data_IF_580546907351
#
_entry.id   IF_580546907351
#
_cell.length_a   1.000
_cell.length_b   1.000
_cell.length_c   1.000
_cell.angle_alpha   90.00
_cell.angle_beta   90.00
_cell.angle_gamma   90.00
#
_symmetry.space_group_name_H-M   'P 1'
#
loop_
_entity.id
_entity.type
_entity.pdbx_description
1 polymer ?
#
# COMPACT_ATOMS: atom_id res chain seq x y z
N UNK A 1 -44.18 6.48 64.05
CA UNK A 1 -43.03 5.77 63.94
C UNK A 1 -42.25 6.48 62.90
N UNK A 2 -41.40 7.55 63.32
CA UNK A 2 -40.22 8.17 62.15
C UNK A 2 -39.05 7.71 61.80
N UNK A 3 -38.77 6.38 60.70
CA UNK A 3 -37.40 5.74 60.18
C UNK A 3 -36.40 7.15 60.29
N UNK A 4 -35.95 7.07 60.89
CA UNK A 4 -34.62 7.99 60.99
C UNK A 4 -33.62 6.92 60.17
N UNK A 5 -33.73 7.51 58.66
CA UNK A 5 -32.71 7.39 57.69
C UNK A 5 -31.54 7.96 57.88
N UNK A 6 -30.39 7.73 58.58
CA UNK A 6 -29.29 8.60 58.79
C UNK A 6 -28.30 8.72 57.46
N UNK A 7 -27.66 9.93 57.67
CA UNK A 7 -26.79 10.11 56.07
C UNK A 7 -25.46 9.69 55.59
N UNK A 8 -25.37 8.60 56.76
CA UNK A 8 -24.19 7.99 56.11
C UNK A 8 -24.13 7.26 54.98
N UNK A 9 -25.43 6.59 55.27
CA UNK A 9 -25.66 5.30 53.90
C UNK A 9 -25.97 6.20 52.99
N UNK A 10 -27.14 6.95 52.29
CA UNK A 10 -27.47 7.74 51.56
C UNK A 10 -25.64 8.44 51.03
N UNK A 11 -24.46 8.95 51.51
CA UNK A 11 -23.43 9.15 50.95
C UNK A 11 -22.76 7.95 50.24
N UNK A 12 -22.23 6.40 51.19
CA UNK A 12 -21.78 5.65 50.63
C UNK A 12 -22.17 5.00 49.51
N UNK A 13 -23.90 5.71 48.93
CA UNK A 13 -24.77 5.08 48.03
C UNK A 13 -24.06 5.85 46.94
N UNK A 14 -23.91 6.79 47.18
CA UNK A 14 -23.49 8.23 45.86
C UNK A 14 -21.95 7.91 45.76
N UNK A 15 -21.42 7.65 47.11
CA UNK A 15 -19.94 7.01 46.17
C UNK A 15 -19.70 6.22 45.76
N UNK A 16 -20.35 5.01 46.22
CA UNK A 16 -20.23 3.65 45.23
C UNK A 16 -20.98 3.97 43.45
N UNK A 17 -22.01 5.05 43.37
CA UNK A 17 -22.34 5.28 42.21
C UNK A 17 -21.91 5.84 41.20
N UNK A 18 -20.84 6.88 41.75
CA UNK A 18 -19.56 7.19 41.36
C UNK A 18 -18.48 6.74 40.62
N UNK A 19 -18.19 5.65 41.67
CA UNK A 19 -17.23 4.70 41.45
C UNK A 19 -17.69 3.95 40.18
N UNK A 20 -19.39 3.12 40.73
CA UNK A 20 -19.11 2.61 38.78
C UNK A 20 -19.25 3.26 37.61
N UNK A 21 -19.51 4.52 37.37
CA UNK A 21 -19.30 5.66 36.48
C UNK A 21 -18.30 5.22 35.73
N UNK A 22 -17.12 5.65 36.69
CA UNK A 22 -16.29 5.68 36.39
C UNK A 22 -15.20 4.56 35.15
N UNK A 23 -15.95 3.28 35.76
CA UNK A 23 -15.80 2.07 34.99
C UNK A 23 -15.93 1.79 33.63
N UNK A 24 -17.05 2.92 33.09
CA UNK A 24 -17.49 2.43 31.98
C UNK A 24 -17.46 3.33 30.70
N UNK A 25 -16.12 4.06 30.88
CA UNK A 25 -15.42 4.81 29.89
C UNK A 25 -14.46 3.83 29.00
N UNK A 26 -15.71 3.08 28.11
CA UNK A 26 -15.52 1.95 27.17
C UNK A 26 -15.13 2.87 25.95
N UNK A 27 -13.84 3.29 25.63
CA UNK A 27 -13.76 4.50 24.31
C UNK A 27 -14.02 3.62 23.17
N UNK A 28 -15.41 3.79 22.32
CA UNK A 28 -15.73 2.83 21.49
C UNK A 28 -14.52 3.99 20.30
N UNK A 29 -13.74 3.43 20.24
CA UNK A 29 -12.64 3.50 18.78
C UNK A 29 -14.05 3.07 17.50
N UNK A 30 -14.65 3.87 17.02
CA UNK A 30 -15.43 3.49 15.64
C UNK A 30 -14.09 3.39 14.70
N UNK A 31 -14.35 2.52 13.64
CA UNK A 31 -13.34 1.44 13.36
C UNK A 31 -13.61 2.66 11.99
N UNK A 32 -13.09 3.67 11.62
CA UNK A 32 -12.79 4.26 10.75
C UNK A 32 -12.96 3.72 9.27
N UNK A 33 -13.42 3.75 8.51
CA UNK A 33 -13.34 3.07 7.04
C UNK A 33 -12.75 3.81 6.53
N UNK A 34 -11.63 3.91 5.66
CA UNK A 34 -10.50 4.17 4.98
C UNK A 34 -11.48 4.59 3.42
N UNK A 35 -11.41 5.74 2.94
CA UNK A 35 -11.72 6.02 1.52
C UNK A 35 -10.53 6.09 0.16
N UNK A 36 -10.65 5.31 -0.76
CA UNK A 36 -9.84 5.34 -1.68
C UNK A 36 -10.31 5.82 -2.61
N UNK A 37 -9.48 6.80 -3.64
CA UNK A 37 -9.67 6.65 -5.01
C UNK A 37 -8.44 6.25 -6.03
N UNK A 38 -9.13 5.56 -6.65
CA UNK A 38 -7.87 5.42 -8.44
C UNK A 38 -7.86 5.94 -9.25
N UNK A 39 -7.03 6.38 -9.52
CA UNK A 39 -7.04 7.87 -10.66
C UNK A 39 -6.41 6.77 -11.99
N UNK A 40 -6.89 7.40 -13.05
CA UNK A 40 -6.75 6.53 -14.58
C UNK A 40 -4.88 6.48 -14.56
N UNK A 41 -4.43 5.40 -14.77
CA UNK A 41 -3.51 4.95 -15.07
C UNK A 41 -2.31 5.58 -16.37
N UNK A 42 -1.43 6.46 -16.34
CA UNK A 42 -0.81 6.98 -17.21
C UNK A 42 -0.24 5.65 -18.17
N UNK A 43 -0.95 5.61 -19.45
CA UNK A 43 -0.12 4.63 -20.43
C UNK A 43 1.26 5.29 -21.49
N UNK A 44 2.20 4.87 -21.29
CA UNK A 44 3.48 5.19 -21.96
C UNK A 44 3.90 3.92 -22.65
N UNK A 45 3.49 3.80 -23.96
CA UNK A 45 3.46 2.89 -24.85
C UNK A 45 3.12 3.51 -26.04
N UNK A 46 3.62 2.88 -26.86
CA UNK A 46 3.57 3.01 -28.49
C UNK A 46 2.35 2.28 -29.11
N UNK A 47 1.76 1.28 -28.54
CA UNK A 47 0.36 0.38 -28.95
C UNK A 47 -0.48 1.02 -27.71
N UNK A 48 -1.43 0.52 -28.56
CA UNK A 48 -2.98 0.84 -27.42
C UNK A 48 -3.31 0.07 -26.29
N UNK A 49 -3.05 0.38 -24.99
CA UNK A 49 -3.12 -0.39 -23.73
C UNK A 49 -4.16 -0.10 -22.75
N UNK A 50 -5.24 0.66 -23.61
CA UNK A 50 -6.70 1.47 -22.93
C UNK A 50 -7.30 0.20 -22.34
N UNK A 51 -7.76 -0.52 -22.87
CA UNK A 51 -8.59 -1.98 -22.30
C UNK A 51 -7.70 -2.22 -21.21
N UNK A 52 -6.20 -2.91 -21.32
CA UNK A 52 -5.41 -3.33 -20.10
C UNK A 52 -5.36 -1.88 -19.04
N UNK A 53 -5.42 -0.80 -19.44
CA UNK A 53 -5.54 -0.07 -17.83
C UNK A 53 -6.68 -0.16 -17.56
N UNK A 54 -8.21 -0.21 -18.12
CA UNK A 54 -9.75 -0.48 -17.89
C UNK A 54 -9.26 -1.87 -16.66
N UNK A 55 -8.76 -2.85 -17.34
CA UNK A 55 -8.93 -4.03 -16.58
C UNK A 55 -8.49 -4.07 -15.35
N UNK A 56 -7.07 -3.16 -15.16
CA UNK A 56 -6.13 -2.81 -14.08
C UNK A 56 -7.05 -1.99 -12.82
N UNK A 57 -7.63 -1.25 -13.64
CA UNK A 57 -8.51 0.05 -12.77
C UNK A 57 -9.77 -0.80 -12.32
N UNK A 58 -10.27 -1.81 -13.09
CA UNK A 58 -11.47 -2.28 -12.31
C UNK A 58 -10.92 -3.17 -11.25
N UNK A 59 -9.75 -3.77 -11.69
CA UNK A 59 -9.16 -5.00 -10.71
C UNK A 59 -8.89 -4.62 -9.62
N UNK A 60 -7.93 -3.63 -9.27
CA UNK A 60 -7.59 -2.90 -8.22
C UNK A 60 -9.34 -2.37 -7.24
N UNK A 61 -10.21 -2.00 -8.10
CA UNK A 61 -11.32 -1.75 -7.08
C UNK A 61 -11.62 -2.68 -6.42
N UNK A 62 -12.04 -3.73 -7.22
CA UNK A 62 -12.38 -5.08 -6.41
C UNK A 62 -11.63 -5.46 -5.86
N UNK A 63 -10.17 -4.90 -5.71
CA UNK A 63 -9.41 -5.92 -4.57
C UNK A 63 -8.76 -5.39 -3.17
N UNK A 64 -9.36 -3.79 -3.47
CA UNK A 64 -8.97 -3.28 -2.65
C UNK A 64 -10.12 -3.01 -1.85
N UNK A 65 -11.26 -3.33 -1.91
CA UNK A 65 -12.70 -3.48 -1.34
C UNK A 65 -12.60 -4.15 -0.06
N UNK A 66 -12.82 -3.73 1.08
CA UNK A 66 -12.92 -4.31 2.16
C UNK A 66 -14.08 -4.30 3.18
N UNK A 67 -14.95 -4.83 3.22
CA UNK A 67 -16.24 -4.61 3.75
C UNK A 67 -15.79 -3.87 5.31
N UNK A 68 -16.48 -3.11 5.70
CA UNK A 68 -16.48 -1.94 7.20
C UNK A 68 -15.26 -1.41 7.04
N UNK A 69 -14.43 -1.69 6.17
CA UNK A 69 -12.89 -0.98 6.79
C UNK A 69 -11.94 -0.06 5.71
N UNK A 70 -12.47 -0.48 4.22
CA UNK A 70 -12.03 -0.23 3.07
C UNK A 70 -13.23 0.33 1.89
N UNK A 71 -13.57 1.37 1.73
CA UNK A 71 -14.42 1.81 0.48
C UNK A 71 -13.49 2.44 -0.51
N UNK A 72 -13.76 2.01 -2.18
CA UNK A 72 -13.36 2.49 -2.84
C UNK A 72 -14.15 3.57 -3.71
N UNK A 73 -13.79 4.63 -3.96
CA UNK A 73 -14.76 5.34 -4.64
C UNK A 73 -14.66 5.09 -6.36
N UNK A 74 -15.96 5.25 -6.48
CA UNK A 74 -16.71 4.86 -8.07
C UNK A 74 -15.97 5.57 -9.02
N UNK A 75 -15.12 4.45 -10.13
CA UNK A 75 -14.24 5.13 -10.84
C UNK A 75 -14.92 5.80 -11.60
N UNK A 76 -15.61 6.08 -12.28
CA UNK A 76 -16.58 7.45 -12.95
C UNK A 76 -16.67 8.86 -12.37
N UNK A 77 -16.97 8.68 -10.88
CA UNK A 77 -17.04 10.07 -10.49
C UNK A 77 -15.27 10.31 -10.10
N UNK A 78 -14.00 9.35 -9.89
CA UNK A 78 -12.50 9.44 -9.94
C UNK A 78 -12.86 10.35 -11.16
N UNK A 79 -12.63 9.60 -12.21
CA UNK A 79 -12.31 9.77 -13.79
C UNK A 79 -12.88 11.42 -13.93
N UNK A 80 -14.38 11.63 -13.79
CA UNK A 80 -14.61 13.28 -13.83
C UNK A 80 -14.05 14.11 -12.59
N UNK A 81 -13.72 13.91 -11.73
CA UNK A 81 -13.25 14.92 -10.59
C UNK A 81 -11.37 15.00 -11.56
N UNK A 82 -11.18 14.16 -11.48
CA UNK A 82 -9.12 14.09 -12.37
C UNK A 82 -9.21 14.72 -13.63
N UNK A 83 -10.63 14.86 -14.44
CA UNK A 83 -10.07 16.09 -16.06
C UNK A 83 -10.98 16.88 -15.26
N UNK A 84 -11.69 17.58 -14.49
CA UNK A 84 -11.92 18.65 -14.02
C UNK A 84 -11.02 19.71 -13.34
N UNK A 85 -9.97 19.11 -12.89
CA UNK A 85 -9.50 19.32 -11.85
C UNK A 85 -7.72 19.62 -12.68
N UNK A 86 -8.06 20.46 -13.11
CA UNK A 86 -6.10 20.69 -13.49
C UNK A 86 -5.45 21.74 -12.99
N UNK A 87 -4.69 21.31 -11.87
CA UNK A 87 -3.55 22.14 -11.34
C UNK A 87 -2.10 21.72 -12.28
N UNK A 88 -1.02 22.51 -12.56
CA UNK A 88 0.22 22.25 -12.69
C UNK A 88 1.04 21.65 -11.80
N UNK A 89 1.10 21.77 -10.67
CA UNK A 89 1.84 20.99 -9.51
C UNK A 89 1.08 20.11 -9.00
N UNK A 90 1.67 19.06 -9.47
CA UNK A 90 1.38 17.21 -8.86
C UNK A 90 0.39 17.60 -7.88
N UNK A 91 1.57 17.71 -6.44
CA UNK A 91 0.82 17.32 -4.82
C UNK A 91 0.00 18.21 -5.05
N UNK A 92 -0.20 19.67 -5.24
CA UNK A 92 -1.67 20.18 -5.05
C UNK A 92 -2.64 19.90 -5.70
N UNK A 93 -2.31 19.38 -6.62
CA UNK A 93 -3.60 18.54 -7.87
C UNK A 93 -4.10 17.40 -6.83
N UNK A 94 -3.31 16.40 -6.46
CA UNK A 94 -3.40 15.38 -5.59
C UNK A 94 -3.73 15.86 -4.61
N UNK A 95 -3.37 16.81 -3.87
CA UNK A 95 -4.48 17.16 -2.24
C UNK A 95 -5.37 18.08 -2.91
N UNK A 96 -6.29 18.81 -3.55
CA UNK A 96 -6.81 18.99 -3.96
C UNK A 96 -8.13 17.97 -5.05
N UNK A 97 -7.94 16.89 -4.83
CA UNK A 97 -8.75 15.37 -5.69
C UNK A 97 -8.72 15.03 -4.38
N UNK A 98 -7.98 14.68 -4.00
CA UNK A 98 -8.19 13.98 -2.61
C UNK A 98 -9.21 14.69 -1.86
N UNK A 99 -9.26 16.21 -1.80
CA UNK A 99 -10.63 17.18 -1.16
C UNK A 99 -12.03 16.75 -1.73
N UNK A 100 -11.91 16.97 -3.16
CA UNK A 100 -13.54 16.75 -3.83
C UNK A 100 -13.96 15.71 -3.81
N UNK A 101 -12.85 14.49 -3.70
CA UNK A 101 -13.28 13.21 -3.17
C UNK A 101 -14.22 12.68 -2.24
N UNK A 102 -13.38 13.53 -1.23
CA UNK A 102 -13.43 12.72 -0.11
C UNK A 102 -13.01 11.56 0.37
N UNK A 103 -11.36 11.53 -0.39
CA UNK A 103 -10.46 10.46 -0.22
C UNK A 103 -9.57 10.63 1.09
N UNK A 104 -9.19 9.48 1.21
CA UNK A 104 -8.06 9.19 2.68
C UNK A 104 -7.05 8.81 1.82
N UNK A 105 -7.02 8.05 0.83
CA UNK A 105 -5.79 7.92 -0.13
C UNK A 105 -5.68 8.16 -1.53
N UNK A 106 -5.28 8.59 -2.16
CA UNK A 106 -5.05 8.28 -3.74
C UNK A 106 -3.98 7.30 -4.63
N UNK A 107 -4.61 6.84 -5.13
CA UNK A 107 -3.72 5.90 -6.04
C UNK A 107 -3.67 6.46 -7.33
N UNK A 108 -1.87 6.29 -8.01
CA UNK A 108 -2.05 7.16 -9.09
C UNK A 108 -0.75 5.91 -9.58
N UNK A 109 -0.67 5.90 -11.30
CA UNK A 109 -0.10 4.72 -11.41
C UNK A 109 -0.13 5.40 -13.15
N UNK A 110 1.58 4.56 -13.73
CA UNK A 110 1.49 4.73 -15.29
C UNK A 110 1.97 3.17 -15.58
N UNK A 111 1.88 2.14 -16.82
CA UNK A 111 2.21 1.26 -17.28
C UNK A 111 2.98 1.93 -18.83
N UNK A 112 4.18 1.58 -18.76
CA UNK A 112 5.06 1.90 -19.30
C UNK A 112 5.53 0.41 -20.12
N UNK A 113 5.63 0.81 -21.55
CA UNK A 113 5.80 -0.23 -22.56
C UNK A 113 7.59 -0.10 -23.03
N UNK A 114 8.83 -0.53 -22.67
CA UNK A 114 9.91 -0.18 -23.34
C UNK A 114 10.94 -1.24 -23.28
N UNK A 115 10.98 -1.19 -25.01
CA UNK A 115 11.69 -2.49 -25.55
C UNK A 115 10.72 -3.43 -25.85
N UNK A 116 11.57 -4.91 -24.74
CA UNK A 116 10.60 -5.95 -25.05
C UNK A 116 9.91 -6.02 -23.54
N UNK A 117 10.26 -5.31 -22.55
CA UNK A 117 9.38 -5.26 -21.43
C UNK A 117 8.50 -4.08 -20.97
N UNK A 118 7.23 -4.46 -20.01
CA UNK A 118 6.53 -3.14 -19.19
C UNK A 118 7.14 -3.25 -17.97
N UNK A 119 6.55 -2.05 -17.14
CA UNK A 119 7.07 -1.30 -16.20
C UNK A 119 5.60 -1.14 -15.52
N UNK A 120 5.41 -1.52 -14.75
CA UNK A 120 3.47 -0.93 -14.02
C UNK A 120 4.39 -0.46 -12.48
N UNK A 121 4.01 0.78 -12.66
CA UNK A 121 4.66 1.70 -11.22
C UNK A 121 3.15 2.50 -10.79
N UNK A 122 3.13 2.20 -9.71
CA UNK A 122 1.80 2.27 -8.94
C UNK A 122 2.48 3.02 -7.44
N UNK A 123 1.38 4.48 -7.41
CA UNK A 123 2.30 4.95 -5.50
C UNK A 123 0.83 5.68 -5.37
N UNK A 124 0.41 5.04 -4.12
CA UNK A 124 -0.55 5.76 -3.37
C UNK A 124 0.21 6.78 -2.33
N UNK A 125 -0.40 7.99 -2.05
CA UNK A 125 -0.34 9.14 -1.72
C UNK A 125 -2.06 8.73 -0.69
N UNK A 126 -1.07 8.96 1.24
CA UNK A 126 -1.89 8.79 2.27
C UNK A 126 -1.96 10.51 2.83
N UNK A 127 -3.08 10.81 2.39
CA UNK A 127 -3.56 12.33 3.02
C UNK A 127 -3.29 12.74 4.09
N UNK A 128 -3.59 12.05 5.20
CA UNK A 128 -3.53 12.50 6.96
C UNK A 128 -1.75 12.48 7.13
N UNK A 129 -1.12 11.26 6.50
CA UNK A 129 0.78 11.55 6.79
C UNK A 129 1.44 12.18 5.94
N UNK A 130 0.51 12.37 4.93
CA UNK A 130 1.30 13.54 3.06
C UNK A 130 2.69 12.74 2.75
N UNK A 131 2.43 11.31 2.55
CA UNK A 131 3.59 10.12 2.66
C UNK A 131 2.86 9.90 1.31
N UNK A 132 4.33 9.42 0.15
CA UNK A 132 3.71 8.50 -0.72
C UNK A 132 4.92 6.74 -0.40
N UNK A 133 3.86 6.17 -0.86
CA UNK A 133 4.31 4.77 -1.00
C UNK A 133 3.84 4.01 -2.40
N UNK A 134 5.62 3.62 -2.47
CA UNK A 134 5.81 3.25 -4.68
C UNK A 134 5.56 1.39 -4.31
N UNK A 135 5.06 1.38 -5.28
CA UNK A 135 5.34 0.01 -5.77
C UNK A 135 5.21 -0.63 -7.17
N UNK A 136 6.16 -1.72 -7.38
CA UNK A 136 6.68 -1.78 -9.18
C UNK A 136 6.34 -3.30 -9.32
N UNK A 137 6.32 -3.46 -10.73
CA UNK A 137 6.20 -4.85 -10.95
C UNK A 137 6.73 -4.73 -12.27
N UNK A 138 7.24 -5.74 -12.97
CA UNK A 138 8.01 -5.52 -14.09
C UNK A 138 7.42 -6.89 -14.48
N UNK A 139 7.60 -6.92 -16.47
CA UNK A 139 6.61 -8.19 -17.06
C UNK A 139 7.52 -7.93 -18.19
N UNK A 140 7.16 -9.21 -19.12
CA UNK A 140 8.11 -9.13 -20.38
C UNK A 140 6.88 -10.03 -21.51
N UNK A 141 5.98 -9.85 -21.05
CA UNK A 141 4.52 -9.91 -21.27
C UNK A 141 3.30 -9.20 -20.91
N UNK A 142 2.45 -8.62 -21.81
CA UNK A 142 1.30 -8.13 -21.86
C UNK A 142 0.11 -8.65 -21.07
N UNK A 143 -0.06 -10.20 -21.51
CA UNK A 143 -0.96 -10.74 -20.34
C UNK A 143 -0.38 -11.15 -19.12
N UNK A 144 0.62 -10.58 -18.77
CA UNK A 144 0.81 -10.95 -17.15
C UNK A 144 1.09 -9.55 -16.19
N UNK A 145 0.45 -8.46 -17.23
CA UNK A 145 0.45 -7.09 -16.69
C UNK A 145 -0.77 -6.92 -15.51
N UNK A 146 -1.87 -7.73 -15.84
CA UNK A 146 -3.10 -7.60 -14.70
C UNK A 146 -2.64 -9.09 -13.66
N UNK A 147 -1.74 -10.18 -13.79
CA UNK A 147 -1.43 -10.82 -12.75
C UNK A 147 -0.47 -10.08 -11.84
N UNK A 148 0.81 -9.07 -12.55
CA UNK A 148 1.71 -8.30 -12.00
C UNK A 148 0.62 -7.44 -10.53
N UNK A 149 0.04 -6.46 -11.45
CA UNK A 149 -1.20 -5.60 -10.88
C UNK A 149 -2.15 -6.20 -9.46
N UNK A 150 -2.34 -7.33 -9.90
CA UNK A 150 -3.15 -8.04 -8.66
C UNK A 150 -1.51 -8.02 -7.29
N UNK A 151 -0.46 -8.81 -7.92
CA UNK A 151 0.71 -8.77 -6.92
C UNK A 151 1.03 -7.58 -5.99
N UNK A 152 0.50 -6.37 -6.99
CA UNK A 152 0.56 -4.75 -6.48
C UNK A 152 -0.41 -4.52 -5.37
N UNK A 153 -1.99 -5.27 -5.99
CA UNK A 153 -2.98 -4.96 -4.83
C UNK A 153 -2.79 -5.43 -3.36
N UNK A 154 -2.31 -6.71 -3.31
CA UNK A 154 -1.80 -7.62 -2.97
C UNK A 154 -0.94 -7.01 -1.24
N UNK A 155 0.13 -6.13 -2.33
CA UNK A 155 1.43 -5.89 -1.40
C UNK A 155 0.32 -4.03 -0.70
N UNK A 156 -0.07 -3.39 -1.43
CA UNK A 156 -1.09 -2.34 -0.82
C UNK A 156 -1.71 -2.64 -0.01
N UNK A 157 -3.14 -3.58 0.01
CA UNK A 157 -3.69 -4.61 1.17
C UNK A 157 -2.81 -4.65 2.62
N UNK A 158 -1.40 -5.39 2.31
CA UNK A 158 -0.96 -5.45 3.50
C UNK A 158 -0.24 -4.56 3.66
N UNK A 159 0.35 -3.40 3.38
CA UNK A 159 0.83 -2.35 3.83
C UNK A 159 0.62 -0.92 4.13
N UNK A 160 -0.95 -0.67 3.49
CA UNK A 160 -1.42 -0.19 4.05
C UNK A 160 -2.71 -0.09 4.61
N UNK A 161 -3.10 -1.06 4.40
CA UNK A 161 -4.37 -1.42 5.18
C UNK A 161 -4.23 -2.94 6.14
N UNK A 162 -2.75 -3.57 6.75
CA UNK A 162 -2.92 -4.58 7.04
C UNK A 162 -3.65 -5.36 7.07
N UNK A 163 -3.71 -5.91 5.59
CA UNK A 163 -4.48 -6.82 5.06
C UNK A 163 -3.85 -7.86 4.67
N UNK A 164 -4.29 -9.24 5.32
CA UNK A 164 -3.33 -10.15 4.42
C UNK A 164 -3.82 -11.17 3.56
N UNK A 165 -3.85 -11.27 2.22
CA UNK A 165 -4.41 -11.88 1.26
C UNK A 165 -3.66 -13.41 0.71
N UNK A 166 -4.29 -14.31 0.39
CA UNK A 166 -3.89 -15.34 -0.33
C UNK A 166 -2.85 -14.85 -1.18
N UNK A 167 -3.30 -13.56 -1.76
CA UNK A 167 -2.10 -13.78 -2.90
C UNK A 167 -0.82 -13.44 -2.38
N UNK A 168 -1.09 -12.21 -1.18
CA UNK A 168 -0.04 -11.82 -0.29
C UNK A 168 0.63 -13.07 -0.04
N UNK A 169 0.36 -13.83 0.81
CA UNK A 169 0.83 -14.70 1.18
C UNK A 169 1.37 -15.92 0.41
N UNK A 170 1.12 -16.19 -0.95
CA UNK A 170 2.19 -16.94 -1.69
C UNK A 170 3.23 -16.20 -2.34
N UNK A 171 3.08 -15.00 -2.80
CA UNK A 171 3.85 -14.30 -2.90
C UNK A 171 5.77 -13.93 -2.06
N UNK A 172 5.40 -13.98 -0.84
CA UNK A 172 6.13 -14.14 0.23
C UNK A 172 6.44 -15.40 0.30
N UNK A 173 5.52 -16.42 0.39
CA UNK A 173 6.35 -17.70 0.44
C UNK A 173 7.00 -18.31 -0.64
N UNK A 174 6.75 -17.55 -1.80
CA UNK A 174 7.89 -17.80 -3.36
C UNK A 174 9.21 -16.98 -3.21
N UNK A 175 8.61 -15.51 -2.37
CA UNK A 175 10.35 -15.13 -2.03
C UNK A 175 11.41 -15.91 -1.26
N UNK A 176 10.42 -16.44 0.08
CA UNK A 176 11.33 -17.12 0.83
C UNK A 176 12.18 -18.83 0.28
N UNK A 177 10.77 -18.93 -0.68
CA UNK A 177 11.77 -19.90 -1.20
C UNK A 177 12.38 -20.19 -2.67
N UNK A 178 12.52 -18.79 -3.29
CA UNK A 178 13.75 -18.63 -4.45
C UNK A 178 15.21 -18.28 -3.03
N UNK A 179 14.56 -17.45 -1.72
CA UNK A 179 16.07 -17.18 -1.23
C UNK A 179 16.69 -18.69 -0.23
N UNK A 180 15.83 -19.11 -0.23
CA UNK A 180 16.07 -20.69 0.43
C UNK A 180 17.24 -21.43 -1.03
N UNK A 181 16.37 -21.26 -2.32
CA UNK A 181 16.86 -22.07 -3.52
C UNK A 181 18.37 -21.49 -3.61
N UNK A 182 18.31 -20.13 -3.29
CA UNK A 182 19.66 -19.41 -3.63
C UNK A 182 20.92 -19.64 -2.86
N UNK A 183 20.80 -19.48 -1.04
CA UNK A 183 21.17 -20.28 -0.25
C UNK A 183 21.98 -21.66 -0.15
N UNK A 184 21.00 -22.45 -1.01
CA UNK A 184 21.51 -23.94 -1.70
C UNK A 184 22.56 -23.65 -2.65
N UNK A 185 22.38 -22.77 -3.67
CA UNK A 185 23.09 -22.43 -4.51
C UNK A 185 24.41 -21.92 -4.23
N UNK A 186 25.69 -22.89 -4.92
CA UNK A 186 26.97 -22.44 -4.74
C UNK A 186 27.28 -20.86 -4.68
N UNK A 187 27.64 -20.15 -4.17
CA UNK A 187 28.06 -18.91 -3.41
C UNK A 187 29.23 -18.01 -4.76
N UNK A 188 29.82 -18.96 -5.65
CA UNK A 188 30.67 -18.61 -6.58
C UNK A 188 29.70 -18.22 -7.47
N UNK A 189 28.35 -18.48 -8.17
CA UNK A 189 27.99 -17.73 -9.17
C UNK A 189 26.86 -16.05 -8.54
N UNK A 190 27.35 -15.85 -7.41
CA UNK A 190 26.84 -14.51 -6.93
C UNK A 190 27.88 -13.49 -7.16
N UNK A 191 29.01 -14.22 -7.97
CA UNK A 191 30.21 -13.20 -7.88
C UNK A 191 29.76 -12.33 -9.67
N UNK A 192 30.02 -11.29 -10.09
CA UNK A 192 30.06 -11.05 -11.15
C UNK A 192 30.86 -11.53 -12.06
N UNK A 193 30.78 -12.54 -13.23
CA UNK A 193 31.89 -12.95 -14.27
C UNK A 193 32.73 -11.73 -14.49
N UNK A 194 34.11 -11.81 -13.68
CA UNK A 194 35.49 -10.59 -14.05
C UNK A 194 35.85 -11.32 -15.67
N UNK A 195 35.44 -10.83 -16.56
CA UNK A 195 36.14 -10.63 -17.85
C UNK A 195 37.44 -11.44 -17.71
N UNK A 196 37.86 -12.33 -18.34
CA UNK A 196 39.15 -12.94 -18.68
C UNK A 196 40.96 -12.49 -18.12
N UNK A 197 40.90 -10.95 -18.53
CA UNK A 197 41.52 -10.06 -18.56
C UNK A 197 41.53 -9.21 -17.07
N UNK A 198 40.78 -9.19 -16.43
CA UNK A 198 40.89 -8.47 -15.34
C UNK A 198 41.44 -8.63 -13.89
N UNK A 199 41.81 -10.42 -14.25
CA UNK A 199 41.89 -11.21 -12.70
C UNK A 199 43.12 -10.56 -12.24
N UNK A 200 43.79 -10.29 -13.24
CA UNK A 200 45.79 -10.07 -12.93
C UNK A 200 46.23 -8.77 -12.21
N UNK A 201 45.01 -7.86 -11.73
CA UNK A 201 44.78 -6.22 -10.93
C UNK A 201 44.27 -7.02 -9.73
N UNK A 202 44.64 -8.08 -8.56
CA UNK A 202 44.32 -7.94 -7.47
C UNK A 202 44.66 -7.23 -7.00
N UNK A 203 43.39 -5.87 -6.82
CA UNK A 203 42.72 -5.25 -5.07
C UNK A 203 44.49 -5.39 -4.13
N UNK A 204 45.07 -4.02 -4.10
CA UNK A 204 45.48 -3.49 -2.59
C UNK A 204 44.09 -3.27 -2.12
N UNK A 205 43.25 -2.59 -2.74
CA UNK A 205 41.64 -1.59 -1.70
C UNK A 205 41.03 -2.33 -0.53
N UNK A 206 40.98 -4.04 -0.67
CA UNK A 206 40.17 -4.39 0.23
C UNK A 206 41.22 -4.88 2.06
N UNK A 207 42.63 -5.01 1.72
CA UNK A 207 43.60 -4.65 2.94
C UNK A 207 43.37 -3.82 4.29
N UNK A 208 42.71 -2.35 3.28
CA UNK A 208 42.36 -1.30 4.66
C UNK A 208 41.74 -1.77 5.41
N UNK A 209 40.67 -2.80 5.73
CA UNK A 209 39.91 -3.19 6.57
C UNK A 209 40.46 -3.84 8.05
N UNK A 210 41.79 -4.49 7.56
CA UNK A 210 42.57 -5.64 8.98
C UNK A 210 43.22 -4.52 9.13
N UNK A 211 43.34 -3.32 9.55
CA UNK A 211 43.77 -2.56 10.63
C UNK A 211 43.27 -1.54 11.01
N UNK A 212 41.98 -1.29 11.32
CA UNK A 212 40.85 -0.38 11.63
C UNK A 212 40.27 -1.62 12.93
#
# INVERSE_FOLDING_TARGET
MKKNSSPKSTCLFYIFLGLLCLSFSVVAQAKEIKTVAVLPFEIIAPEDLSYVQDGIVQMLHSRLVWKDKVSVIEQKKTETQFNQIKDQNSDRRIETLAKSLGSDYIITGSITHFADAFSIDTRIYDIRNKQWMAFSEQSTAINDLIPKMSAISAKINKKVFDRETVIYNDLVRQEQEKAEQWKRQNPERLMPEMPAGEREKKSSLWRFWEYL
#
